data_IF_909409076687
#
_entry.id   IF_909409076687
#
_cell.length_a   1.000
_cell.length_b   1.000
_cell.length_c   1.000
_cell.angle_alpha   90.00
_cell.angle_beta   90.00
_cell.angle_gamma   90.00
#
_symmetry.space_group_name_H-M   'P 1'
#
loop_
_entity.id
_entity.type
_entity.pdbx_description
1 polymer ?
#
# COMPACT_ATOMS: atom_id res chain seq x y z
N UNK A 1 12.33 0.76 -25.88
CA UNK A 1 11.20 0.97 -25.12
C UNK A 1 10.77 0.31 -24.12
N UNK A 2 11.39 0.42 -22.68
CA UNK A 2 11.25 -0.63 -21.66
C UNK A 2 9.67 -1.00 -21.33
N UNK A 3 9.35 -1.94 -21.36
CA UNK A 3 7.85 -2.71 -20.67
C UNK A 3 8.26 -2.98 -19.79
N UNK A 4 7.83 -2.30 -18.58
CA UNK A 4 8.19 -2.84 -17.26
C UNK A 4 7.17 -3.77 -16.95
N UNK A 5 7.46 -5.24 -16.39
CA UNK A 5 7.01 -6.26 -15.75
C UNK A 5 5.43 -5.04 -15.64
N UNK A 6 4.44 -5.70 -15.82
CA UNK A 6 2.97 -5.14 -15.49
C UNK A 6 2.93 -5.18 -13.98
N UNK A 7 3.32 -6.33 -13.30
CA UNK A 7 3.09 -6.46 -11.71
C UNK A 7 3.26 -5.05 -10.67
N UNK A 8 4.61 -4.81 -11.16
CA UNK A 8 5.02 -3.78 -10.29
C UNK A 8 4.40 -2.29 -9.91
N UNK A 9 4.08 -1.71 -11.33
CA UNK A 9 2.77 -0.69 -11.30
C UNK A 9 1.72 -1.35 -11.02
N UNK A 10 1.40 -2.50 -11.50
CA UNK A 10 -0.08 -2.86 -10.60
C UNK A 10 -0.31 -2.99 -8.65
N UNK A 11 0.56 -3.01 -8.29
CA UNK A 11 1.37 -3.48 -6.97
C UNK A 11 1.37 -2.18 -6.43
N UNK A 12 2.13 -1.51 -6.86
CA UNK A 12 2.11 0.34 -6.23
C UNK A 12 0.66 1.01 -6.59
N UNK A 13 -0.20 0.59 -7.63
CA UNK A 13 -1.40 1.45 -8.10
C UNK A 13 -2.47 0.79 -7.14
N UNK A 14 -2.39 -0.62 -6.42
CA UNK A 14 -3.29 -1.23 -5.77
C UNK A 14 -2.93 -0.70 -4.14
N UNK A 15 -1.78 -0.37 -3.90
CA UNK A 15 -1.57 -0.36 -2.31
C UNK A 15 -1.69 1.50 -2.54
N UNK A 16 -1.23 2.18 -3.20
CA UNK A 16 -1.56 3.57 -3.02
C UNK A 16 -3.23 3.56 -3.29
N UNK A 17 -3.98 2.91 -4.21
CA UNK A 17 -5.15 2.97 -4.11
C UNK A 17 -6.67 2.88 -2.70
N UNK A 18 -5.77 1.75 -2.49
CA UNK A 18 -6.52 0.82 -1.50
C UNK A 18 -6.10 1.80 -0.09
N UNK A 19 -4.73 2.49 -0.27
CA UNK A 19 -4.13 3.29 1.04
C UNK A 19 -4.99 4.58 0.87
N UNK A 20 -5.10 5.16 0.30
CA UNK A 20 -6.29 6.01 -0.15
C UNK A 20 -7.78 5.99 0.55
N UNK A 21 -8.24 4.66 -0.23
CA UNK A 21 -9.47 4.52 -0.13
C UNK A 21 -9.51 3.96 1.18
N UNK A 22 -8.88 3.43 2.08
CA UNK A 22 -8.78 3.15 3.75
C UNK A 22 -8.48 4.50 4.74
N UNK A 23 -7.43 5.16 4.12
CA UNK A 23 -7.54 6.50 4.60
C UNK A 23 -8.53 7.46 4.74
N UNK A 24 -9.68 7.81 3.36
CA UNK A 24 -10.31 8.61 3.11
C UNK A 24 -11.54 8.05 4.35
N UNK A 25 -11.69 6.54 3.95
CA UNK A 25 -13.09 5.97 4.85
C UNK A 25 -12.32 6.40 6.50
N UNK A 26 -11.31 5.95 7.05
CA UNK A 26 -11.02 6.36 8.25
C UNK A 26 -11.37 7.74 8.84
N UNK A 27 -10.81 8.74 7.82
CA UNK A 27 -10.97 9.94 8.59
C UNK A 27 -12.28 9.91 8.08
N UNK A 28 -13.60 9.82 7.21
CA UNK A 28 -15.08 9.77 7.68
C UNK A 28 -15.47 8.91 8.53
N UNK A 29 -14.78 7.92 9.64
CA UNK A 29 -15.57 7.44 10.56
C UNK A 29 -14.74 8.12 11.56
N UNK A 30 -14.31 9.21 11.47
CA UNK A 30 -13.69 10.08 12.71
C UNK A 30 -12.25 9.37 13.16
N UNK A 31 -11.46 8.69 13.01
CA UNK A 31 -10.68 7.49 13.15
C UNK A 31 -9.56 8.66 12.86
N UNK A 32 -8.08 7.91 13.32
CA UNK A 32 -6.93 8.28 13.07
C UNK A 32 -6.55 7.84 11.77
N UNK A 33 -6.23 8.99 10.59
CA UNK A 33 -6.16 8.51 9.51
C UNK A 33 -5.01 7.05 9.17
N UNK A 34 -4.21 7.25 9.66
CA UNK A 34 -3.33 6.69 10.30
C UNK A 34 -3.69 5.11 10.63
N UNK A 35 -4.81 4.86 11.20
CA UNK A 35 -5.36 2.97 11.00
C UNK A 35 -6.19 2.90 10.09
N UNK A 36 -6.46 3.56 9.32
CA UNK A 36 -6.81 3.53 7.93
C UNK A 36 -6.17 3.17 6.89
N UNK A 37 -5.15 3.82 6.53
CA UNK A 37 -3.65 3.13 6.07
C UNK A 37 -3.10 1.82 6.69
N UNK A 38 -2.74 1.73 7.40
CA UNK A 38 -2.55 0.25 8.17
C UNK A 38 -3.77 -0.49 8.07
N UNK A 39 -5.11 -0.15 8.00
CA UNK A 39 -6.05 -1.36 8.03
C UNK A 39 -5.96 -1.46 6.50
N UNK A 40 -5.74 -0.36 5.43
CA UNK A 40 -5.92 -0.83 3.87
C UNK A 40 -4.79 -1.03 3.69
N UNK A 41 -3.25 -1.41 4.25
CA UNK A 41 -2.10 -2.15 3.82
C UNK A 41 -2.26 -3.39 4.85
N UNK A 42 -3.02 -3.75 6.33
CA UNK A 42 -3.16 -5.40 5.61
C UNK A 42 -4.35 -5.77 5.30
N UNK A 43 -5.26 -4.99 4.39
CA UNK A 43 -6.08 -6.10 3.65
C UNK A 43 -5.44 -6.01 1.90
N UNK A 44 -4.66 -5.43 1.78
CA UNK A 44 -3.81 -5.50 0.38
C UNK A 44 -2.69 -6.02 0.66
N UNK A 45 -1.98 -6.12 2.06
CA UNK A 45 -0.99 -6.48 2.16
C UNK A 45 -1.06 -7.95 1.98
N UNK A 46 -0.38 -9.37 2.51
CA UNK A 46 0.04 -10.83 2.68
C UNK A 46 -1.18 -11.64 3.60
N UNK A 47 -1.41 -10.89 4.14
CA UNK A 47 -2.57 -10.81 4.95
C UNK A 47 -4.23 -11.27 4.73
N UNK A 48 -4.15 -10.44 3.59
CA UNK A 48 -5.30 -10.15 3.03
C UNK A 48 -5.89 -10.72 1.86
N UNK A 49 -5.18 -10.16 0.47
CA UNK A 49 -6.05 -10.32 -0.75
C UNK A 49 -4.63 -11.10 -1.18
N UNK A 50 -3.63 -10.75 -0.97
CA UNK A 50 -2.03 -11.70 -1.27
C UNK A 50 -1.04 -11.06 -2.35
N UNK A 51 -1.85 -9.50 -2.58
CA UNK A 51 -1.51 -9.30 -4.11
C UNK A 51 0.10 -8.85 -4.82
N UNK A 52 0.60 -8.80 -3.43
CA UNK A 52 2.21 -8.30 -3.30
C UNK A 52 3.21 -9.64 -3.51
N UNK A 53 3.53 -9.78 -4.74
CA UNK A 53 4.12 -10.95 -4.70
C UNK A 53 5.83 -10.32 -4.86
N UNK A 54 5.85 -9.45 -5.03
CA UNK A 54 7.48 -9.04 -4.96
C UNK A 54 7.47 -8.03 -3.16
N UNK A 55 7.62 -8.83 -2.64
CA UNK A 55 7.87 -8.47 -1.15
C UNK A 55 9.10 -7.57 -0.82
N UNK A 56 10.47 -7.90 -1.56
CA UNK A 56 11.87 -7.44 -1.02
C UNK A 56 11.77 -5.92 -1.95
N UNK A 57 10.94 -5.91 -3.13
CA UNK A 57 10.64 -4.78 -3.68
C UNK A 57 10.02 -3.47 -2.75
N UNK A 58 9.07 -4.08 -2.11
CA UNK A 58 8.17 -3.13 -1.01
C UNK A 58 9.02 -3.17 0.14
N UNK A 59 9.34 -4.31 0.08
CA UNK A 59 10.11 -3.42 2.11
C UNK A 59 11.17 -2.39 1.32
N UNK A 60 12.03 -2.72 0.80
CA UNK A 60 13.27 -1.35 0.32
C UNK A 60 12.36 -0.30 0.39
N UNK A 61 11.33 -0.04 -0.84
CA UNK A 61 10.32 0.85 -0.31
C UNK A 61 9.72 1.58 0.53
N UNK A 62 9.32 1.04 1.91
CA UNK A 62 8.77 1.09 3.20
C UNK A 62 9.85 1.31 4.13
N UNK A 63 11.67 1.01 3.67
CA UNK A 63 12.65 1.50 4.41
C UNK A 63 12.80 3.34 3.96
N UNK A 64 12.71 3.45 2.36
CA UNK A 64 12.53 4.94 1.98
C UNK A 64 11.56 5.41 2.89
N UNK A 65 10.06 5.38 2.69
CA UNK A 65 9.16 6.22 3.10
C UNK A 65 9.33 5.84 4.67
N UNK A 66 9.47 5.37 5.31
CA UNK A 66 10.00 5.83 6.97
C UNK A 66 10.54 6.72 7.16
N UNK A 67 12.25 6.82 6.30
CA UNK A 67 13.24 7.45 6.44
C UNK A 67 13.11 9.01 6.01
N UNK A 68 12.10 9.14 5.64
CA UNK A 68 11.27 10.57 5.23
C UNK A 68 10.17 11.07 6.05
N UNK A 69 9.56 10.20 7.31
CA UNK A 69 8.97 10.44 7.91
C UNK A 69 9.52 10.90 9.20
#
# INVERSE_FOLDING_TARGET
MAAAPHNFILDLTTVLGASALGGYLANRLRQPVLLGYLASGLIVGPFGLELLREQEQIKALAEIGVAFL
#
